data_IF_439940217621
#
_entry.id   IF_439940217621
#
_cell.length_a   1.000
_cell.length_b   1.000
_cell.length_c   1.000
_cell.angle_alpha   90.00
_cell.angle_beta   90.00
_cell.angle_gamma   90.00
#
_symmetry.space_group_name_H-M   'P 1'
#
loop_
_entity.id
_entity.type
_entity.pdbx_description
1 polymer ?
#
# COMPACT_ATOMS: atom_id res chain seq x y z
N UNK A 1 -12.28 -12.58 -27.27
CA UNK A 1 -12.20 -11.78 -26.50
C UNK A 1 -11.38 -12.03 -25.53
N UNK A 2 -10.15 -11.85 -25.25
CA UNK A 2 -9.60 -12.52 -23.53
C UNK A 2 -10.64 -12.11 -22.54
N UNK A 3 -10.29 -12.91 -21.73
CA UNK A 3 -10.96 -12.52 -20.43
C UNK A 3 -10.28 -11.93 -19.35
N UNK A 4 -10.89 -10.26 -19.28
CA UNK A 4 -10.26 -9.83 -18.10
C UNK A 4 -10.45 -10.40 -16.77
N UNK A 5 -9.85 -11.31 -16.08
CA UNK A 5 -10.25 -11.36 -14.60
C UNK A 5 -9.02 -11.17 -13.97
N UNK A 6 -9.61 -10.27 -13.39
CA UNK A 6 -8.91 -9.14 -11.86
C UNK A 6 -7.73 -8.54 -12.04
N UNK A 7 -7.34 -8.10 -12.82
CA UNK A 7 -5.95 -6.97 -12.56
C UNK A 7 -6.24 -6.12 -11.35
N UNK A 8 -6.92 -6.00 -10.73
CA UNK A 8 -7.04 -4.54 -10.13
C UNK A 8 -6.61 -5.37 -8.40
N UNK A 9 -6.30 -6.48 -8.05
CA UNK A 9 -5.81 -6.68 -7.15
C UNK A 9 -4.27 -7.23 -6.58
N UNK A 10 -3.56 -6.76 -7.60
CA UNK A 10 -2.02 -7.05 -7.49
C UNK A 10 -1.24 -6.08 -6.73
N UNK A 11 -1.09 -6.59 -5.56
CA UNK A 11 -0.92 -5.82 -5.06
C UNK A 11 0.69 -6.48 -5.34
N UNK A 12 1.73 -5.80 -5.15
CA UNK A 12 3.36 -5.59 -5.25
C UNK A 12 3.85 -6.51 -4.15
N UNK A 13 4.57 -7.38 -3.93
CA UNK A 13 4.96 -8.04 -3.19
C UNK A 13 6.13 -6.98 -1.99
N UNK A 14 6.51 -5.62 -2.55
CA UNK A 14 7.04 -5.02 -2.02
C UNK A 14 6.77 -4.30 -1.32
N UNK A 15 5.25 -4.09 -0.87
CA UNK A 15 4.24 -3.34 0.07
C UNK A 15 3.81 -3.64 0.91
N UNK A 16 3.61 -2.67 2.60
CA UNK A 16 3.76 -3.36 3.55
C UNK A 16 1.92 -3.80 3.35
N UNK A 17 1.29 -4.55 4.24
CA UNK A 17 0.10 -5.03 3.98
C UNK A 17 -1.46 -3.86 4.51
N UNK A 18 -0.88 -3.50 5.79
CA UNK A 18 -1.53 -2.55 6.68
C UNK A 18 -0.38 -1.87 7.23
N UNK A 19 -0.12 -0.43 6.36
CA UNK A 19 1.23 0.44 6.71
C UNK A 19 0.33 1.50 7.77
N UNK A 20 1.07 1.57 8.91
CA UNK A 20 0.33 2.39 9.65
C UNK A 20 0.03 3.79 9.05
N UNK A 21 -1.06 4.50 9.81
CA UNK A 21 -1.78 5.45 9.02
C UNK A 21 -1.26 6.29 9.76
N UNK A 22 -0.50 7.25 8.38
CA UNK A 22 -0.17 8.57 8.58
C UNK A 22 -0.54 9.72 9.51
N UNK A 23 -1.80 9.82 9.49
CA UNK A 23 -2.53 10.82 10.49
C UNK A 23 -2.78 10.38 11.94
N UNK A 24 -3.57 8.87 11.91
CA UNK A 24 -3.27 8.62 13.61
C UNK A 24 -3.03 7.18 13.91
N UNK A 25 -1.80 6.67 12.81
CA UNK A 25 -1.55 5.92 13.32
C UNK A 25 -1.87 4.11 13.22
N UNK A 26 -3.01 4.05 13.21
CA UNK A 26 -3.83 2.78 13.07
C UNK A 26 -3.50 2.09 12.37
N UNK A 27 -3.41 0.47 12.25
CA UNK A 27 -3.00 0.07 11.16
C UNK A 27 -4.35 -0.54 10.95
N UNK A 28 -5.69 -0.29 10.82
CA UNK A 28 -6.86 -0.59 10.19
C UNK A 28 -7.05 0.26 8.79
N UNK A 29 -5.94 -0.57 8.07
CA UNK A 29 -5.77 0.47 6.21
C UNK A 29 -5.63 -0.77 5.24
N UNK A 30 -6.27 -0.18 4.28
CA UNK A 30 -6.84 -0.83 3.24
C UNK A 30 -5.51 -0.34 2.07
N UNK A 31 -5.04 -1.26 0.78
CA UNK A 31 -4.59 -0.84 -0.42
C UNK A 31 -6.13 -0.56 -0.85
N UNK A 32 -5.77 0.64 -1.76
CA UNK A 32 -6.58 0.85 -2.49
C UNK A 32 -6.07 0.71 -3.97
N UNK A 33 -5.02 1.62 -4.47
CA UNK A 33 -4.03 1.44 -5.62
C UNK A 33 -2.78 1.24 -5.82
N UNK A 34 -2.35 1.05 -6.62
CA UNK A 34 -1.26 1.84 -7.09
C UNK A 34 -1.69 2.61 -7.67
N UNK A 35 -0.38 4.20 -7.80
CA UNK A 35 -0.82 5.36 -7.77
C UNK A 35 0.67 6.30 -8.93
N UNK A 36 0.48 7.08 -9.61
CA UNK A 36 1.60 7.33 -10.04
C UNK A 36 2.09 7.03 -11.60
N UNK A 37 2.12 7.29 -12.41
CA UNK A 37 3.01 6.58 -14.07
C UNK A 37 4.00 5.71 -14.24
N UNK A 38 4.94 5.85 -12.84
CA UNK A 38 6.08 4.79 -12.58
C UNK A 38 5.34 4.06 -11.44
N UNK A 39 4.36 4.02 -10.73
CA UNK A 39 3.43 3.31 -9.60
C UNK A 39 4.96 2.87 -8.42
N UNK A 40 5.54 4.15 -8.19
CA UNK A 40 6.36 3.84 -6.84
C UNK A 40 5.36 4.01 -5.74
N UNK A 41 4.39 4.82 -5.64
CA UNK A 41 3.11 4.93 -4.60
C UNK A 41 2.33 4.11 -4.72
N UNK A 42 2.17 3.75 -3.66
CA UNK A 42 0.57 3.19 -3.22
C UNK A 42 -0.35 3.63 -2.34
N UNK A 43 -1.65 3.84 -2.47
CA UNK A 43 -2.60 4.39 -2.13
C UNK A 43 -3.77 3.71 -1.01
N UNK A 44 -3.68 4.06 -0.05
CA UNK A 44 -4.05 3.58 1.35
C UNK A 44 -5.31 4.09 1.96
N UNK A 45 -6.32 3.57 2.70
CA UNK A 45 -7.16 4.28 2.80
C UNK A 45 -7.47 3.51 4.25
N UNK A 46 -7.67 4.49 5.63
CA UNK A 46 -7.96 4.07 7.00
C UNK A 46 -9.49 3.94 7.31
N UNK A 47 -9.59 2.92 7.68
CA UNK A 47 -10.96 2.78 8.03
C UNK A 47 -11.23 3.07 10.26
N UNK A 48 -10.36 3.45 10.41
CA UNK A 48 -10.51 4.59 11.66
C UNK A 48 -10.63 5.55 11.78
N UNK A 49 -9.60 6.55 10.94
CA UNK A 49 -10.05 8.26 10.75
C UNK A 49 -10.23 8.45 9.33
N UNK A 50 -10.63 7.50 8.09
CA UNK A 50 -11.38 7.95 7.22
C UNK A 50 -10.48 8.19 6.37
N UNK A 51 -9.16 8.48 6.84
CA UNK A 51 -7.97 9.82 5.70
C UNK A 51 -7.59 8.31 4.84
N UNK A 52 -7.70 9.32 3.39
CA UNK A 52 -6.61 8.09 2.12
C UNK A 52 -5.38 8.66 2.53
N UNK A 53 -3.75 8.04 2.36
CA UNK A 53 -2.78 8.06 2.43
C UNK A 53 -1.76 7.45 1.54
N UNK A 54 -0.45 7.58 1.47
CA UNK A 54 0.29 7.03 0.51
C UNK A 54 1.62 6.59 0.96
N UNK A 55 1.64 5.67 0.31
CA UNK A 55 3.09 4.91 0.78
C UNK A 55 3.89 4.59 -0.33
N UNK A 56 5.42 5.62 0.25
CA UNK A 56 6.42 5.07 -1.13
C UNK A 56 7.34 3.72 -1.20
N UNK A 57 7.38 3.19 -2.12
CA UNK A 57 8.07 1.83 -2.03
C UNK A 57 9.06 2.24 -1.51
N UNK A 58 10.29 3.17 -1.23
CA UNK A 58 11.63 3.44 -0.38
C UNK A 58 11.21 2.88 0.71
N UNK A 59 9.79 3.56 1.46
CA UNK A 59 9.72 3.10 2.69
C UNK A 59 9.59 1.26 3.04
N UNK A 60 9.11 0.80 2.40
CA UNK A 60 8.76 -0.55 2.48
C UNK A 60 9.93 -1.45 2.81
N UNK A 61 10.87 -0.78 1.80
CA UNK A 61 12.22 -1.70 1.81
C UNK A 61 12.89 -1.25 2.60
N UNK A 62 12.78 0.04 3.24
CA UNK A 62 12.93 0.11 4.97
C UNK A 62 12.72 -0.59 5.76
N UNK A 63 11.25 -0.50 5.90
CA UNK A 63 10.70 -2.18 7.16
C UNK A 63 11.06 -3.43 6.55
N UNK A 64 10.70 -3.83 5.18
CA UNK A 64 11.16 -4.94 5.15
C UNK A 64 12.82 -5.40 5.96
N UNK A 65 14.12 -4.55 5.36
CA UNK A 65 15.17 -4.89 6.20
C UNK A 65 15.42 -4.96 7.37
N UNK A 66 14.37 -3.62 7.90
CA UNK A 66 14.71 -3.71 9.89
C UNK A 66 13.47 -5.18 10.08
N UNK A 67 12.99 -5.91 9.29
CA UNK A 67 12.26 -7.22 10.12
C UNK A 67 12.93 -8.37 9.68
N UNK A 68 13.87 -8.50 8.74
CA UNK A 68 14.67 -9.75 8.23
C UNK A 68 16.23 -9.56 9.23
N UNK A 69 16.57 -8.31 9.68
CA UNK A 69 17.39 -8.33 10.61
C UNK A 69 17.41 -8.78 12.53
#
# INVERSE_FOLDING_TARGET
>A
MPKVKTLLNLKPSAMPEHPPCAFCGSKQTEFVALFGQFLLVSQYYCRNCHSAFEWCKWQAEEENMKRDA
#
